data_IF_307092933534
#
_entry.id   IF_307092933534
#
_cell.length_a   1.000
_cell.length_b   1.000
_cell.length_c   1.000
_cell.angle_alpha   90.00
_cell.angle_beta   90.00
_cell.angle_gamma   90.00
#
_symmetry.space_group_name_H-M   'P 1'
#
loop_
_entity.id
_entity.type
_entity.pdbx_description
1 polymer ?
#
# COMPACT_ATOMS: atom_id res chain seq x y z
N UNK A 1 4.48 -13.44 -10.06
CA UNK A 1 3.49 -12.29 -10.35
C UNK A 1 4.32 -10.98 -9.02
N UNK A 2 4.70 -9.96 -9.17
CA UNK A 2 5.18 -9.03 -8.04
C UNK A 2 3.35 -8.69 -6.87
N UNK A 3 3.69 -9.07 -6.00
CA UNK A 3 2.25 -8.42 -5.09
C UNK A 3 2.38 -7.23 -4.66
N UNK A 4 1.44 -6.16 -5.24
CA UNK A 4 1.75 -4.98 -4.71
C UNK A 4 0.36 -4.18 -3.92
N UNK A 5 0.97 -3.89 -2.94
CA UNK A 5 -0.21 -3.50 -1.94
C UNK A 5 -0.16 -1.90 -1.70
N UNK A 6 -1.86 -0.82 -2.41
CA UNK A 6 -2.04 -0.13 -2.38
C UNK A 6 -1.66 0.35 -0.82
N UNK A 7 -0.87 1.72 -0.92
CA UNK A 7 -0.72 2.05 0.67
C UNK A 7 -1.41 3.56 1.29
N UNK A 8 -1.73 3.36 2.38
CA UNK A 8 -3.08 4.55 2.46
C UNK A 8 -2.69 5.24 3.66
N UNK A 9 -2.82 6.24 4.22
CA UNK A 9 -2.66 7.10 5.42
C UNK A 9 -4.13 7.85 6.15
N UNK A 10 -4.58 7.10 7.12
CA UNK A 10 -5.79 7.88 7.80
C UNK A 10 -5.47 9.94 7.65
N UNK A 11 -6.77 10.01 7.39
CA UNK A 11 -7.00 11.42 7.81
C UNK A 11 -8.21 11.59 8.20
N UNK A 12 -8.00 12.50 9.58
CA UNK A 12 -9.42 12.42 10.05
C UNK A 12 -9.87 14.11 9.58
N UNK A 13 -10.91 14.25 9.25
CA UNK A 13 -11.26 15.76 8.99
C UNK A 13 -12.25 16.05 9.79
N UNK A 14 -11.87 17.58 9.90
CA UNK A 14 -12.87 18.37 10.61
C UNK A 14 -14.06 17.94 11.49
N UNK A 15 -14.64 17.34 10.11
CA UNK A 15 -16.13 16.58 10.47
C UNK A 15 -16.03 15.48 11.29
N UNK A 16 -14.50 14.72 11.90
CA UNK A 16 -14.93 13.35 12.56
C UNK A 16 -14.43 12.06 11.78
N UNK A 17 -14.70 12.57 10.64
CA UNK A 17 -14.67 11.73 9.70
C UNK A 17 -13.22 11.06 9.34
N UNK A 18 -12.94 9.33 9.61
CA UNK A 18 -11.35 8.83 8.63
C UNK A 18 -12.35 8.85 7.38
N UNK A 19 -10.96 9.61 6.81
CA UNK A 19 -11.03 8.78 5.13
C UNK A 19 -9.40 8.43 5.03
N UNK A 20 -9.25 7.87 3.91
CA UNK A 20 -7.58 7.28 3.65
C UNK A 20 -7.14 7.84 2.54
N UNK A 21 -5.87 8.53 2.47
CA UNK A 21 -5.42 8.87 1.16
C UNK A 21 -4.83 8.24 1.08
N UNK A 22 -4.35 7.31 -0.53
CA UNK A 22 -3.57 6.86 -0.93
C UNK A 22 -2.33 7.50 -1.05
N UNK A 23 -0.70 7.06 -0.76
CA UNK A 23 0.33 7.63 -0.87
C UNK A 23 1.22 7.06 -1.48
N UNK A 24 1.28 5.47 -1.57
CA UNK A 24 2.03 4.86 -2.08
C UNK A 24 1.70 3.79 -2.72
N UNK A 25 2.74 2.57 -2.95
CA UNK A 25 2.61 0.93 -2.98
C UNK A 25 3.63 0.48 -2.31
N UNK A 26 3.23 -0.55 -1.98
CA UNK A 26 4.34 -1.71 -1.04
C UNK A 26 3.97 -2.68 -2.36
N UNK A 27 5.63 -3.50 -2.28
CA UNK A 27 5.99 -4.58 -3.31
C UNK A 27 6.78 -5.64 -2.53
N UNK A 28 5.84 -6.49 -2.10
CA UNK A 28 6.57 -8.13 -1.53
C UNK A 28 7.75 -8.35 -2.60
N UNK A 29 9.28 -8.31 -2.30
CA UNK A 29 10.41 -8.82 -2.62
C UNK A 29 10.60 -10.03 -2.44
N UNK A 30 11.70 -10.40 -2.97
CA UNK A 30 12.35 -11.74 -2.34
C UNK A 30 13.81 -11.47 -2.51
N UNK A 31 14.79 -11.63 -1.43
CA UNK A 31 16.20 -11.55 -1.78
C UNK A 31 16.62 -12.65 -2.74
N UNK A 32 17.58 -12.43 -3.51
CA UNK A 32 17.51 -13.47 -4.54
C UNK A 32 18.62 -14.52 -3.96
N UNK A 33 19.83 -14.73 -2.61
CA UNK A 33 20.63 -15.45 -2.50
C UNK A 33 20.21 -15.68 -1.32
N UNK A 34 18.95 -15.15 -0.74
CA UNK A 34 18.95 -16.06 1.10
C UNK A 34 17.71 -16.28 0.82
N UNK A 35 16.54 -15.99 0.18
CA UNK A 35 15.22 -16.60 -0.13
C UNK A 35 14.14 -15.72 0.67
N UNK A 36 14.97 -14.74 1.26
CA UNK A 36 14.29 -13.92 2.66
C UNK A 36 13.16 -12.54 1.92
N UNK A 37 12.30 -12.55 2.27
CA UNK A 37 11.22 -11.92 1.97
C UNK A 37 11.55 -10.50 2.78
N UNK A 38 11.26 -9.93 1.81
CA UNK A 38 11.53 -7.70 2.72
C UNK A 38 10.48 -7.18 1.57
N UNK A 39 10.01 -6.03 2.06
CA UNK A 39 8.78 -5.37 1.30
C UNK A 39 9.44 -3.89 1.20
N UNK A 40 9.38 -3.37 -0.33
CA UNK A 40 9.73 -2.05 -0.29
C UNK A 40 8.40 -1.23 -0.66
N UNK A 41 8.86 -0.14 0.37
CA UNK A 41 7.53 1.27 0.33
C UNK A 41 7.75 2.21 -0.95
N UNK A 42 6.98 2.49 -2.03
CA UNK A 42 7.59 3.58 -2.85
C UNK A 42 6.09 4.56 -2.19
N UNK A 43 6.61 5.33 -1.52
CA UNK A 43 5.63 6.94 -1.84
C UNK A 43 5.75 8.33 -2.73
N UNK A 44 4.39 8.46 -3.17
CA UNK A 44 4.47 9.64 -3.91
C UNK A 44 4.86 10.70 -4.03
N UNK A 45 5.06 10.74 -2.92
CA UNK A 45 5.38 12.13 -2.25
C UNK A 45 6.01 11.85 -0.78
N UNK A 46 6.71 13.02 -0.34
CA UNK A 46 6.76 12.63 1.16
C UNK A 46 5.57 12.68 2.47
N UNK A 47 5.54 11.82 3.33
CA UNK A 47 4.33 11.73 4.14
C UNK A 47 4.89 11.74 5.72
N UNK A 48 4.44 12.62 6.16
CA UNK A 48 4.16 12.74 7.56
C UNK A 48 3.18 11.79 7.97
N UNK A 49 3.26 11.01 8.74
CA UNK A 49 2.22 9.77 9.44
C UNK A 49 2.60 8.92 9.71
N UNK A 50 2.15 8.31 10.87
CA UNK A 50 2.44 7.52 12.46
C UNK A 50 2.10 6.26 11.96
N UNK A 51 1.58 6.12 10.79
CA UNK A 51 0.50 4.74 10.45
C UNK A 51 0.69 4.95 9.21
N UNK A 52 0.64 3.82 8.71
CA UNK A 52 0.42 3.17 6.98
C UNK A 52 -0.06 2.48 6.61
N UNK A 53 -1.43 2.16 5.71
CA UNK A 53 -2.45 1.11 5.75
C UNK A 53 -2.31 0.61 4.15
N UNK A 54 -2.00 -0.56 4.17
CA UNK A 54 -1.98 -1.85 2.94
C UNK A 54 -3.26 -2.42 3.09
N UNK A 55 -3.97 -1.70 2.33
CA UNK A 55 -4.97 -3.33 1.50
C UNK A 55 -4.80 -3.71 0.64
N UNK A 56 -5.33 -4.90 0.55
CA UNK A 56 -5.55 -5.70 -0.08
C UNK A 56 -5.72 -5.70 -1.73
N UNK A 57 -5.14 -5.48 -2.89
CA UNK A 57 -5.75 -5.33 -3.63
C UNK A 57 -7.00 -5.77 -4.17
N UNK A 58 -8.16 -4.66 -4.82
CA UNK A 58 -9.50 -5.08 -4.84
C UNK A 58 -9.34 -6.19 -6.05
N UNK A 59 -10.20 -7.11 -6.13
CA UNK A 59 -9.95 -7.87 -6.96
C UNK A 59 -11.11 -6.99 -7.84
N UNK A 60 -10.15 -6.94 -9.03
CA UNK A 60 -10.52 -6.54 -10.30
C UNK A 60 -11.81 -7.04 -10.81
N UNK A 61 -12.90 -6.37 -11.13
CA UNK A 61 -14.43 -6.94 -11.87
C UNK A 61 -13.69 -7.08 -13.37
N UNK A 62 -13.02 -8.01 -14.07
CA UNK A 62 -12.14 -8.09 -15.60
C UNK A 62 -11.72 -9.06 -15.76
N UNK A 63 -11.47 -10.12 -15.27
CA UNK A 63 -10.57 -11.48 -15.91
C UNK A 63 -12.10 -12.14 -16.23
N UNK A 64 -12.71 -11.97 -16.87
CA UNK A 64 -13.87 -12.55 -17.88
C UNK A 64 -13.34 -12.30 -18.70
N UNK A 65 -12.23 -13.02 -19.69
CA UNK A 65 -12.41 -13.67 -21.52
C UNK A 65 -10.74 -13.74 -21.16
#
# INVERSE_FOLDING_TARGET
>A
MATHYPISVPITGKDGTTRYRRVGVMFENTQRESGEIFFTIKLDFPVGATELLAFPPKPTDGDQV
#
